data_IF_554055620816
#
_entry.id   IF_554055620816
#
_cell.length_a   1.000
_cell.length_b   1.000
_cell.length_c   1.000
_cell.angle_alpha   90.00
_cell.angle_beta   90.00
_cell.angle_gamma   90.00
#
_symmetry.space_group_name_H-M   'P 1'
#
loop_
_entity.id
_entity.type
_entity.pdbx_description
1 polymer ?
#
# COMPACT_ATOMS: atom_id res chain seq x y z
N UNK A 1 -54.76 -34.37 -14.80
CA UNK A 1 -53.68 -34.76 -15.54
C UNK A 1 -52.49 -33.61 -14.79
N UNK A 2 -51.68 -33.68 -14.24
CA UNK A 2 -50.66 -32.55 -13.48
C UNK A 2 -49.23 -33.48 -14.35
N UNK A 3 -49.00 -32.54 -15.27
CA UNK A 3 -47.17 -32.79 -15.96
C UNK A 3 -46.66 -32.60 -15.28
N UNK A 4 -45.71 -32.97 -14.25
CA UNK A 4 -44.70 -32.27 -13.42
C UNK A 4 -43.37 -32.28 -14.23
N UNK A 5 -42.97 -30.65 -14.67
CA UNK A 5 -41.94 -30.13 -15.66
C UNK A 5 -40.95 -30.13 -14.36
N UNK A 6 -39.85 -31.04 -14.36
CA UNK A 6 -38.43 -31.10 -13.89
C UNK A 6 -37.68 -30.09 -14.35
N UNK A 7 -37.14 -29.22 -13.51
CA UNK A 7 -36.21 -27.99 -14.46
C UNK A 7 -34.91 -28.50 -13.84
N UNK A 8 -34.12 -28.95 -15.03
CA UNK A 8 -32.42 -29.61 -14.29
C UNK A 8 -31.66 -28.28 -14.39
N UNK A 9 -31.66 -27.84 -13.30
CA UNK A 9 -30.80 -26.20 -13.28
C UNK A 9 -29.52 -26.94 -13.10
N UNK A 10 -28.73 -26.77 -14.43
CA UNK A 10 -27.27 -26.94 -14.24
C UNK A 10 -26.82 -25.95 -14.05
N UNK A 11 -26.50 -26.14 -12.72
CA UNK A 11 -25.78 -25.18 -11.83
C UNK A 11 -24.06 -25.39 -12.70
N UNK A 12 -23.60 -24.35 -13.31
CA UNK A 12 -22.16 -24.33 -14.00
C UNK A 12 -21.68 -23.90 -12.42
N UNK A 13 -20.87 -24.12 -12.08
CA UNK A 13 -20.16 -23.87 -10.73
C UNK A 13 -18.95 -23.24 -11.44
N UNK A 14 -19.39 -21.75 -11.57
CA UNK A 14 -18.31 -20.68 -11.81
C UNK A 14 -17.43 -20.91 -10.59
N UNK A 15 -15.62 -21.67 -10.77
CA UNK A 15 -15.14 -21.63 -9.45
C UNK A 15 -14.23 -20.05 -9.67
N UNK A 16 -14.99 -19.73 -8.77
CA UNK A 16 -14.12 -18.62 -8.00
C UNK A 16 -12.83 -18.57 -8.04
N UNK A 17 -11.78 -18.73 -8.79
CA UNK A 17 -10.70 -18.50 -8.64
C UNK A 17 -10.52 -17.13 -7.59
N UNK A 18 -10.11 -17.34 -6.53
CA UNK A 18 -9.61 -16.47 -5.68
C UNK A 18 -8.41 -15.50 -6.38
N UNK A 19 -8.26 -14.57 -6.96
CA UNK A 19 -6.96 -14.10 -7.07
C UNK A 19 -7.41 -13.17 -5.67
N UNK A 20 -6.33 -13.51 -4.99
CA UNK A 20 -5.96 -13.11 -4.18
C UNK A 20 -5.45 -11.81 -4.96
N UNK A 21 -5.94 -10.47 -4.25
CA UNK A 21 -6.00 -9.08 -4.81
C UNK A 21 -4.26 -9.11 -4.51
N UNK A 22 -3.22 -8.60 -4.73
CA UNK A 22 -1.99 -8.08 -4.69
C UNK A 22 -1.93 -7.24 -3.86
N UNK A 23 -1.36 -7.08 -2.33
CA UNK A 23 -1.75 -6.10 -0.85
C UNK A 23 -1.18 -4.80 -1.86
N UNK A 24 -0.60 -4.72 -2.73
CA UNK A 24 -0.15 -3.66 -3.41
C UNK A 24 0.40 -3.16 -4.85
N UNK A 25 0.45 -2.53 -5.49
CA UNK A 25 0.92 -2.20 -6.78
C UNK A 25 2.27 -1.09 -7.10
N UNK A 26 3.45 -1.76 -7.69
CA UNK A 26 4.76 -0.82 -7.86
C UNK A 26 4.50 0.48 -7.94
N UNK A 27 5.05 1.65 -7.86
CA UNK A 27 5.21 3.23 -8.62
C UNK A 27 5.59 2.94 -9.53
N UNK A 28 5.02 3.19 -10.80
CA UNK A 28 5.70 3.38 -12.32
C UNK A 28 6.48 3.97 -12.16
N UNK A 29 6.61 5.08 -11.66
CA UNK A 29 7.24 6.25 -11.60
C UNK A 29 8.92 5.80 -10.65
N UNK A 30 9.39 5.35 -9.76
CA UNK A 30 10.32 4.68 -9.27
C UNK A 30 11.18 4.27 -10.22
N UNK A 31 12.47 5.03 -10.02
CA UNK A 31 13.75 4.27 -11.50
C UNK A 31 14.84 4.02 -10.32
N UNK A 32 15.42 3.34 -10.98
CA UNK A 32 16.52 2.87 -10.42
C UNK A 32 17.45 3.47 -11.94
N UNK A 33 18.34 4.20 -11.44
CA UNK A 33 19.51 4.91 -12.26
C UNK A 33 20.65 4.57 -12.13
N UNK A 34 21.47 4.08 -12.80
CA UNK A 34 22.71 2.77 -12.62
C UNK A 34 22.85 1.80 -11.74
N UNK A 35 21.66 1.16 -12.04
CA UNK A 35 21.24 0.23 -11.20
C UNK A 35 21.96 -0.52 -9.66
N UNK A 36 21.46 0.36 -8.82
CA UNK A 36 22.49 -0.07 -7.75
C UNK A 36 21.15 -0.70 -6.52
N UNK A 37 19.87 -0.64 -7.14
CA UNK A 37 18.82 -1.05 -6.62
C UNK A 37 18.30 0.72 -5.94
N UNK A 38 17.08 0.05 -5.75
CA UNK A 38 16.41 1.80 -5.49
C UNK A 38 14.99 1.44 -4.66
N UNK A 39 14.40 2.19 -3.67
CA UNK A 39 13.66 2.03 -2.76
C UNK A 39 12.91 3.52 -3.16
N UNK A 40 11.29 3.29 -3.24
CA UNK A 40 10.68 4.82 -3.15
C UNK A 40 8.96 4.65 -2.42
N UNK A 41 8.65 5.02 -1.65
CA UNK A 41 9.52 6.82 -1.87
C UNK A 41 10.74 6.77 -0.64
N UNK A 42 11.43 7.86 -0.63
CA UNK A 42 12.26 8.18 0.39
C UNK A 42 11.84 8.73 1.88
N UNK A 43 10.69 9.59 1.44
CA UNK A 43 9.56 10.05 2.39
C UNK A 43 7.95 9.34 2.88
N UNK A 44 7.56 9.39 3.91
CA UNK A 44 6.26 8.58 4.12
C UNK A 44 5.28 9.92 4.56
N UNK A 45 4.18 9.46 4.03
CA UNK A 45 3.37 10.65 4.11
C UNK A 45 2.75 10.53 5.58
N UNK A 46 2.50 11.55 6.08
CA UNK A 46 2.27 11.57 7.57
C UNK A 46 0.46 10.86 8.00
N UNK A 47 0.67 10.20 8.69
CA UNK A 47 0.21 9.28 9.47
C UNK A 47 -1.21 10.16 10.63
N UNK A 48 -2.40 9.87 10.83
CA UNK A 48 -3.14 10.22 11.77
C UNK A 48 -3.89 9.43 12.54
N UNK A 49 -4.10 9.55 14.30
CA UNK A 49 -4.68 8.87 15.49
C UNK A 49 -6.01 8.05 14.84
N UNK A 50 -6.27 7.01 14.99
CA UNK A 50 -7.76 6.31 14.52
C UNK A 50 -7.96 6.39 13.26
N UNK A 51 -7.11 7.03 12.42
CA UNK A 51 -7.26 7.27 10.61
C UNK A 51 -6.81 5.94 10.12
N UNK A 52 -7.38 5.88 8.76
CA UNK A 52 -6.97 5.03 8.24
C UNK A 52 -5.78 5.30 7.36
N UNK A 53 -4.22 4.21 7.70
CA UNK A 53 -3.17 4.72 6.47
C UNK A 53 -2.43 3.60 5.63
N UNK A 54 -2.40 4.40 4.48
CA UNK A 54 -2.12 3.29 3.71
C UNK A 54 -0.99 3.82 2.57
N UNK A 55 0.59 2.83 2.76
CA UNK A 55 1.61 3.88 2.05
C UNK A 55 2.52 2.51 1.23
N UNK A 56 2.28 2.57 0.01
CA UNK A 56 3.04 1.35 -0.83
C UNK A 56 4.14 1.81 -0.69
N UNK A 57 5.42 1.11 -0.59
CA UNK A 57 6.88 1.04 -0.51
C UNK A 57 7.27 0.11 -2.14
N UNK A 58 7.53 0.62 -3.14
CA UNK A 58 8.32 0.09 -4.18
C UNK A 58 10.15 -0.21 -3.85
N UNK A 59 10.29 -1.48 -4.78
CA UNK A 59 11.34 -2.09 -4.56
C UNK A 59 11.86 -2.26 -5.84
N UNK A 60 13.08 -1.75 -6.27
CA UNK A 60 14.00 -2.20 -7.69
C UNK A 60 14.64 -2.99 -6.82
N UNK A 61 14.95 -4.19 -7.09
CA UNK A 61 16.04 -5.01 -6.38
C UNK A 61 17.45 -4.88 -7.77
N UNK A 62 19.07 -4.71 -6.77
CA UNK A 62 19.89 -4.53 -7.76
C UNK A 62 20.33 -6.28 -8.55
N UNK A 63 20.63 -5.94 -9.34
CA UNK A 63 21.40 -7.40 -10.28
C UNK A 63 22.93 -7.75 -9.23
N UNK A 64 23.31 -6.57 -8.49
CA UNK A 64 24.59 -7.73 -8.07
C UNK A 64 24.23 -6.71 -6.85
N UNK A 65 25.14 -7.59 -5.53
CA UNK A 65 25.59 -7.28 -4.36
C UNK A 65 26.99 -7.34 -4.25
N UNK A 66 27.42 -6.26 -2.77
CA UNK A 66 28.80 -6.30 -2.65
C UNK A 66 29.19 -7.30 -1.86
N UNK A 67 29.83 -8.21 -1.61
CA UNK A 67 30.14 -8.92 -0.74
C UNK A 67 31.44 -9.30 -0.71
N UNK A 68 31.89 -9.15 0.63
CA UNK A 68 33.47 -8.49 0.99
C UNK A 68 34.50 -8.25 -0.31
N UNK A 69 34.08 -7.43 -0.79
CA UNK A 69 34.32 -6.29 -1.97
C UNK A 69 34.16 -7.36 -2.91
N UNK A 70 33.63 -8.34 -3.17
CA UNK A 70 33.68 -8.94 -4.88
C UNK A 70 31.79 -8.63 -5.46
N UNK A 71 31.58 -8.37 -6.40
CA UNK A 71 30.38 -7.93 -6.60
C UNK A 71 29.70 -9.56 -7.07
N UNK A 72 28.26 -9.98 -6.55
CA UNK A 72 27.89 -10.99 -6.66
C UNK A 72 26.61 -11.01 -7.39
N UNK A 73 25.76 -12.35 -8.39
CA UNK A 73 24.85 -11.89 -8.84
C UNK A 73 23.86 -12.01 -7.83
N UNK A 74 22.96 -10.95 -7.80
CA UNK A 74 21.85 -11.73 -6.86
C UNK A 74 20.57 -12.21 -7.23
N UNK A 75 20.56 -13.16 -6.86
CA UNK A 75 19.57 -14.39 -7.49
C UNK A 75 17.95 -14.19 -6.85
N UNK A 76 17.97 -13.35 -5.60
CA UNK A 76 16.50 -13.08 -5.20
C UNK A 76 16.38 -12.50 -3.63
N UNK A 77 15.89 -11.03 -3.32
CA UNK A 77 15.64 -11.08 -2.19
C UNK A 77 14.39 -11.02 -1.30
N UNK A 78 14.24 -11.32 -0.09
CA UNK A 78 13.15 -11.46 0.77
C UNK A 78 12.90 -10.70 1.61
N UNK A 79 12.00 -9.98 1.98
CA UNK A 79 11.75 -9.29 2.99
C UNK A 79 11.63 -10.37 4.33
N UNK A 80 12.46 -10.37 5.12
CA UNK A 80 12.01 -11.04 6.19
C UNK A 80 11.13 -10.68 7.30
N UNK A 81 11.37 -9.15 7.71
CA UNK A 81 10.46 -8.74 8.81
C UNK A 81 10.49 -7.46 8.61
N UNK A 82 9.98 -6.36 8.88
CA UNK A 82 9.35 -4.80 9.65
C UNK A 82 8.94 -5.17 11.37
N UNK A 83 9.66 -4.29 11.57
CA UNK A 83 9.36 -4.02 13.34
C UNK A 83 9.39 -2.69 13.69
N UNK A 84 8.90 -2.39 14.65
CA UNK A 84 8.91 -1.03 15.44
C UNK A 84 8.16 -0.17 14.84
N UNK A 85 6.83 -0.96 14.35
CA UNK A 85 5.58 0.05 13.48
C UNK A 85 5.00 0.03 14.10
N UNK A 86 4.20 1.45 14.31
CA UNK A 86 3.44 2.18 15.58
C UNK A 86 2.10 1.07 15.42
N UNK A 87 1.32 0.80 17.06
CA UNK A 87 0.66 0.41 17.31
C UNK A 87 -0.32 0.27 16.29
N UNK A 88 -1.43 -0.48 16.12
CA UNK A 88 -2.63 -0.40 14.38
C UNK A 88 -2.17 -0.51 13.21
N UNK A 89 -0.86 -0.40 12.91
CA UNK A 89 0.30 -0.90 11.71
C UNK A 89 0.52 -1.62 11.53
N UNK A 90 0.68 -2.39 10.55
CA UNK A 90 0.95 -3.55 10.10
C UNK A 90 2.13 -3.55 8.24
N UNK A 91 2.35 -4.51 8.17
CA UNK A 91 2.80 -4.45 6.66
C UNK A 91 2.51 -6.01 5.66
N UNK A 92 2.45 -5.30 4.33
CA UNK A 92 2.42 -7.00 3.31
C UNK A 92 2.85 -6.99 2.06
N UNK A 93 3.87 -7.82 1.64
CA UNK A 93 4.10 -7.71 0.19
C UNK A 93 3.68 -8.12 -1.15
N UNK A 94 3.84 -7.72 -2.26
CA UNK A 94 3.14 -8.43 -3.05
C UNK A 94 4.10 -9.32 -3.64
N UNK A 95 5.20 -10.04 -3.53
CA UNK A 95 5.53 -11.14 -3.95
C UNK A 95 6.80 -11.51 -2.41
N UNK A 96 6.94 -12.95 -2.47
CA UNK A 96 7.31 -13.70 -1.38
C UNK A 96 8.96 -13.25 -1.70
N UNK A 97 9.51 -13.22 -2.93
CA UNK A 97 10.98 -13.26 -3.50
C UNK A 97 11.15 -12.26 -4.78
N UNK A 98 11.89 -11.20 -4.52
CA UNK A 98 12.33 -10.45 -5.22
C UNK A 98 13.01 -10.37 -6.46
N UNK A 99 13.02 -10.59 -7.31
CA UNK A 99 13.90 -11.64 -8.46
C UNK A 99 14.33 -10.28 -9.12
N UNK A 100 15.53 -9.66 -9.63
CA UNK A 100 16.35 -9.08 -10.60
C UNK A 100 15.72 -9.85 -11.87
N UNK A 101 15.49 -8.96 -12.80
CA UNK A 101 15.09 -9.59 -13.90
C UNK A 101 15.61 -7.89 -15.04
N UNK A 102 15.70 -8.41 -16.34
CA UNK A 102 16.44 -7.33 -17.41
C UNK A 102 15.28 -7.86 -18.83
N UNK A 103 14.51 -6.66 -18.51
CA UNK A 103 14.24 -5.15 -18.13
C UNK A 103 13.85 -5.27 -16.23
N UNK A 104 14.21 -4.55 -15.91
CA UNK A 104 14.09 -4.16 -13.90
C UNK A 104 13.06 -4.43 -13.92
N UNK A 105 12.31 -5.33 -13.20
CA UNK A 105 10.55 -5.61 -12.09
C UNK A 105 11.16 -4.77 -11.15
N UNK A 106 9.54 -4.45 -10.68
CA UNK A 106 9.53 -3.59 -9.83
C UNK A 106 8.85 -4.20 -8.73
N UNK A 107 8.60 -4.59 -7.13
CA UNK A 107 8.29 -5.18 -6.39
C UNK A 107 7.57 -4.50 -5.25
N UNK A 108 6.50 -4.32 -4.60
CA UNK A 108 6.27 -3.74 -3.28
C UNK A 108 6.03 -4.52 -2.47
N UNK A 109 6.23 -3.66 -0.85
CA UNK A 109 5.75 -3.92 0.26
C UNK A 109 4.50 -2.86 0.72
N UNK A 110 3.07 -2.64 1.55
CA UNK A 110 2.56 -1.89 1.84
C UNK A 110 2.63 -2.05 3.57
N UNK A 111 2.81 -0.72 4.00
CA UNK A 111 2.29 -0.40 5.53
C UNK A 111 1.00 0.45 5.78
N UNK A 112 0.26 -0.59 6.03
CA UNK A 112 -1.49 -0.14 6.22
C UNK A 112 -1.95 -0.52 7.26
N UNK A 113 -2.91 0.17 8.28
CA UNK A 113 -3.94 0.11 9.65
C UNK A 113 -4.54 1.26 9.67
N UNK A 114 -4.19 1.39 11.09
CA UNK A 114 -5.09 2.39 11.53
C UNK A 114 -4.21 2.19 13.25
N UNK A 115 -3.47 3.82 12.99
CA UNK A 115 -2.52 3.77 14.14
C UNK A 115 -3.30 4.35 15.22
N UNK A 116 -2.63 4.19 16.66
CA UNK A 116 -3.76 4.57 17.96
C UNK A 116 -2.80 5.24 18.78
N UNK A 117 -1.71 5.21 18.44
CA UNK A 117 -0.79 6.68 19.32
C UNK A 117 -0.30 7.08 18.13
N UNK A 118 0.04 8.76 18.75
CA UNK A 118 0.45 9.93 18.28
C UNK A 118 2.40 9.29 18.34
N UNK A 119 3.31 9.81 17.67
CA UNK A 119 4.62 9.87 17.85
C UNK A 119 5.49 10.23 16.37
N UNK A 120 6.82 9.72 16.30
CA UNK A 120 7.52 9.75 15.09
C UNK A 120 8.24 8.16 15.22
N UNK A 121 7.85 7.41 14.33
CA UNK A 121 8.06 6.03 14.88
C UNK A 121 9.20 5.71 13.91
N UNK A 122 10.71 5.51 13.98
CA UNK A 122 11.65 4.62 12.98
C UNK A 122 11.52 3.03 12.94
N UNK A 123 11.11 2.59 11.65
CA UNK A 123 10.40 1.12 11.86
C UNK A 123 12.06 0.60 11.13
N UNK A 124 12.39 -0.93 11.05
CA UNK A 124 13.42 -1.44 10.92
C UNK A 124 12.99 -2.59 9.62
N UNK A 125 13.58 -2.35 8.38
CA UNK A 125 13.34 -3.40 7.55
C UNK A 125 14.37 -4.15 7.22
N UNK A 126 14.40 -5.52 7.56
CA UNK A 126 15.32 -6.47 7.60
C UNK A 126 15.00 -7.53 6.33
N UNK A 127 16.07 -7.84 5.79
CA UNK A 127 15.94 -8.35 4.54
C UNK A 127 17.06 -9.58 4.13
N UNK A 128 16.98 -10.93 3.68
CA UNK A 128 18.00 -11.36 2.69
C UNK A 128 17.99 -11.98 1.40
N UNK A 129 19.40 -11.58 1.01
CA UNK A 129 20.06 -11.51 -0.50
C UNK A 129 20.52 -12.84 -0.94
N UNK A 130 19.86 -13.54 -1.56
CA UNK A 130 20.49 -15.21 -2.05
C UNK A 130 21.60 -14.38 -3.12
N UNK A 131 22.31 -14.96 -3.03
CA UNK A 131 23.55 -15.34 -3.97
C UNK A 131 23.91 -16.30 -4.18
N UNK A 132 24.69 -16.92 -5.11
CA UNK A 132 25.64 -17.91 -5.66
C UNK A 132 27.37 -18.03 -5.67
N UNK A 133 27.41 -18.97 -4.56
CA UNK A 133 28.89 -18.82 -4.21
C UNK A 133 29.23 -20.16 -5.21
N UNK A 134 30.64 -19.58 -5.98
CA UNK A 134 31.53 -20.23 -6.49
C UNK A 134 30.03 -20.52 -8.06
N UNK A 135 29.22 -19.82 -7.97
CA UNK A 135 28.40 -20.13 -9.55
C UNK A 135 27.15 -21.45 -8.86
N UNK A 136 27.23 -21.78 -7.40
CA UNK A 136 26.62 -22.80 -7.85
C UNK A 136 25.55 -23.20 -6.70
N UNK A 137 26.31 -22.47 -5.46
CA UNK A 137 25.71 -22.76 -3.82
C UNK A 137 25.18 -21.49 -3.77
N UNK A 138 23.67 -21.91 -3.38
CA UNK A 138 22.53 -20.66 -3.13
C UNK A 138 23.17 -20.38 -1.36
N UNK A 139 23.23 -18.97 -1.14
CA UNK A 139 23.78 -18.59 0.42
C UNK A 139 22.24 -17.59 0.80
N UNK A 140 21.74 -17.66 1.22
CA UNK A 140 20.81 -16.46 2.04
C UNK A 140 21.87 -15.50 2.76
N UNK A 141 22.24 -13.89 2.33
CA UNK A 141 23.32 -13.16 3.12
C UNK A 141 21.81 -12.21 4.07
N UNK A 142 21.95 -12.44 5.24
CA UNK A 142 21.27 -10.70 5.85
C UNK A 142 21.56 -9.55 5.71
N UNK A 143 20.86 -8.49 5.32
CA UNK A 143 20.96 -7.32 4.52
C UNK A 143 20.88 -6.59 6.05
N UNK A 144 21.35 -6.12 6.73
CA UNK A 144 21.49 -5.13 8.00
C UNK A 144 20.89 -3.33 7.64
N UNK A 145 20.21 -2.87 8.47
CA UNK A 145 20.38 -0.96 7.99
C UNK A 145 21.45 -0.37 7.95
N UNK A 146 22.76 -0.94 7.76
CA UNK A 146 23.89 -0.39 7.78
C UNK A 146 24.48 -1.11 6.31
N UNK A 147 23.92 -1.99 5.87
CA UNK A 147 23.97 -2.44 4.15
C UNK A 147 22.68 -1.85 3.40
N UNK A 148 22.16 -1.47 4.25
CA UNK A 148 21.03 -0.75 3.03
C UNK A 148 20.74 0.76 3.25
N UNK A 149 21.66 1.36 4.13
CA UNK A 149 21.74 2.67 4.26
C UNK A 149 19.95 3.14 4.24
N UNK A 150 19.27 2.90 4.47
CA UNK A 150 17.33 2.88 4.83
C UNK A 150 17.05 3.05 6.36
N UNK A 151 16.67 4.65 6.63
CA UNK A 151 15.79 3.93 8.30
C UNK A 151 14.70 5.36 8.06
N UNK A 152 13.98 4.28 7.45
CA UNK A 152 12.43 4.98 7.15
C UNK A 152 11.90 5.50 8.56
N UNK A 153 10.99 6.80 8.78
CA UNK A 153 10.00 6.99 9.65
C UNK A 153 8.59 7.26 9.28
N UNK A 154 8.21 7.01 10.09
CA UNK A 154 6.26 6.94 10.10
C UNK A 154 5.97 8.32 11.07
N UNK A 155 5.11 9.09 10.73
CA UNK A 155 5.13 10.06 11.58
C UNK A 155 3.48 10.51 11.73
N UNK A 156 3.44 9.60 12.98
CA UNK A 156 1.75 9.46 13.39
C UNK A 156 1.62 11.10 14.43
N UNK A 157 -0.03 11.84 13.64
CA UNK A 157 0.01 13.19 14.39
C UNK A 157 -1.35 12.98 15.29
N UNK A 158 -1.78 13.88 16.12
CA UNK A 158 -3.05 13.50 16.65
C UNK A 158 -4.25 13.58 15.29
N UNK A 159 -5.34 13.26 15.70
CA UNK A 159 -6.54 12.66 14.82
C UNK A 159 -7.41 14.34 14.51
N UNK A 160 -7.33 14.92 15.69
CA UNK A 160 -7.50 16.77 14.82
C UNK A 160 -6.53 17.44 13.94
N UNK A 161 -5.57 16.66 13.71
CA UNK A 161 -4.91 17.71 12.34
C UNK A 161 -4.87 16.75 11.50
N UNK A 162 -5.56 15.77 11.47
CA UNK A 162 -5.99 15.34 9.83
C UNK A 162 -6.69 16.30 8.74
N UNK A 163 -6.18 15.89 7.59
CA UNK A 163 -7.03 17.00 6.68
C UNK A 163 -8.66 16.65 6.96
N UNK A 164 -9.19 17.34 5.99
CA UNK A 164 -10.42 17.69 6.29
C UNK A 164 -10.61 16.85 5.54
N UNK A 165 -11.98 16.39 5.75
CA UNK A 165 -13.02 15.27 4.89
C UNK A 165 -13.68 16.02 4.62
N UNK A 166 -14.42 16.16 3.60
CA UNK A 166 -15.68 16.74 2.68
C UNK A 166 -16.94 15.37 2.46
N UNK A 167 -17.64 15.49 4.02
CA UNK A 167 -19.29 14.50 3.76
C UNK A 167 -20.47 14.77 3.90
N UNK A 168 -21.11 14.91 3.45
CA UNK A 168 -22.62 15.27 3.03
C UNK A 168 -23.74 14.05 2.95
N UNK A 169 -25.02 14.42 3.41
CA UNK A 169 -25.70 13.44 3.24
C UNK A 169 -27.20 14.60 2.23
N UNK A 170 -28.13 14.17 1.77
CA UNK A 170 -29.37 14.77 1.19
C UNK A 170 -30.55 13.91 1.78
N UNK A 171 -31.61 14.30 1.98
CA UNK A 171 -32.53 13.61 2.61
C UNK A 171 -33.27 13.13 1.81
N UNK A 172 -33.10 13.33 0.38
CA UNK A 172 -33.59 12.88 -1.35
C UNK A 172 -32.47 13.26 -2.57
N UNK A 173 -32.28 11.96 -3.54
CA UNK A 173 -31.62 12.59 -4.53
C UNK A 173 -32.82 12.85 -5.51
N UNK A 174 -33.77 12.80 -5.31
CA UNK A 174 -34.78 13.05 -6.45
C UNK A 174 -35.96 14.05 -6.05
N UNK A 175 -36.00 15.06 -6.33
CA UNK A 175 -37.10 15.95 -5.98
C UNK A 175 -38.16 16.53 -7.21
N UNK A 176 -39.31 16.85 -6.92
CA UNK A 176 -40.51 17.10 -7.70
C UNK A 176 -40.07 18.80 -8.07
N UNK A 177 -40.74 19.37 -9.38
CA UNK A 177 -40.64 20.84 -9.16
C UNK A 177 -40.96 21.67 -7.96
N UNK A 178 -40.52 22.49 -7.66
CA UNK A 178 -40.47 23.38 -6.00
C UNK A 178 -40.39 22.81 -4.84
N UNK A 179 -40.03 21.24 -4.73
CA UNK A 179 -39.51 20.48 -3.78
C UNK A 179 -38.23 21.34 -2.97
N UNK A 180 -38.31 21.21 -2.06
CA UNK A 180 -36.65 21.53 -1.12
C UNK A 180 -36.35 20.28 -0.47
N UNK A 181 -34.53 20.44 -1.32
CA UNK A 181 -33.93 19.23 -0.71
C UNK A 181 -32.89 19.72 0.58
N UNK A 182 -33.38 19.46 1.90
CA UNK A 182 -31.86 19.33 2.80
C UNK A 182 -30.90 18.50 2.80
N UNK A 183 -29.42 19.22 2.80
CA UNK A 183 -28.45 18.73 2.69
C UNK A 183 -27.99 18.43 4.14
N UNK A 184 -27.27 17.95 4.91
CA UNK A 184 -26.56 17.86 5.96
C UNK A 184 -25.65 17.61 5.99
N UNK A 185 -24.57 18.16 6.51
CA UNK A 185 -23.19 18.19 6.27
C UNK A 185 -22.78 17.34 7.33
N UNK A 186 -21.60 16.10 6.65
CA UNK A 186 -21.00 15.34 8.02
C UNK A 186 -19.62 15.81 7.68
N UNK A 187 -18.97 16.66 7.35
CA UNK A 187 -17.47 16.77 7.32
C UNK A 187 -16.35 17.02 8.51
N UNK A 188 -15.58 16.14 8.36
CA UNK A 188 -15.07 15.73 9.21
C UNK A 188 -13.35 16.57 9.58
N UNK A 189 -12.92 16.99 10.82
CA UNK A 189 -11.72 18.02 10.56
C UNK A 189 -11.84 19.54 9.83
N UNK A 190 -12.80 19.78 9.43
CA UNK A 190 -13.35 20.60 8.89
C UNK A 190 -13.76 21.83 9.64
N UNK A 191 -12.90 23.19 9.16
CA UNK A 191 -12.76 24.76 10.00
C UNK A 191 -13.54 25.50 9.52
N UNK A 192 -14.37 25.45 8.25
CA UNK A 192 -14.69 26.01 6.84
C UNK A 192 -15.50 24.86 6.13
N UNK A 193 -16.52 25.17 5.62
CA UNK A 193 -17.45 24.75 4.16
C UNK A 193 -18.10 25.34 3.14
N UNK A 194 -18.13 25.15 1.98
CA UNK A 194 -18.54 26.34 1.15
C UNK A 194 -19.71 25.25 0.18
N UNK A 195 -20.78 25.38 0.33
CA UNK A 195 -21.92 25.08 -0.50
C UNK A 195 -21.88 25.41 -2.00
N UNK A 196 -21.46 24.60 -2.90
CA UNK A 196 -21.14 25.01 -4.60
C UNK A 196 -22.53 24.32 -5.17
N UNK A 197 -23.28 24.70 -5.49
CA UNK A 197 -24.44 24.35 -6.53
C UNK A 197 -24.62 24.25 -7.72
N UNK A 198 -23.81 24.02 -8.72
CA UNK A 198 -23.76 24.42 -10.10
C UNK A 198 -24.66 24.96 -11.08
N UNK A 199 -25.10 25.93 -11.30
CA UNK A 199 -25.95 26.68 -11.83
C UNK A 199 -27.40 27.33 -11.02
N UNK A 200 -27.21 27.32 -9.59
CA UNK A 200 -28.06 27.79 -8.43
C UNK A 200 -27.89 29.11 -8.28
N UNK A 201 -28.29 29.98 -7.88
CA UNK A 201 -27.93 30.92 -7.21
C UNK A 201 -28.05 31.27 -5.63
N UNK A 202 -27.17 31.29 -4.97
CA UNK A 202 -26.91 31.30 -3.71
C UNK A 202 -28.39 32.64 -3.20
N UNK A 203 -29.07 32.57 -2.62
CA UNK A 203 -30.33 33.54 -1.89
C UNK A 203 -29.56 32.85 -0.23
#
# INVERSE_FOLDING_TARGET
MKKTLLLIIASLGFAIIGLKAQPCTPDPNCIDIEDPGQICPLAFDTAYVNTAYEQVITFIPPSVFNYNGNNVEVQKIVIDNVTDLPEGITWAADAQEFIPTVPETKYCAVIYGTPTTEGVFPFHLSASVTVLLGGYVPIPIPVTEETLDYTPILVVRPENEAPPVAEFTAETTTADINESITFTDLSYNATSWIWNFEGADQE
#
